data_IF_678127337551
#
_entry.id   IF_678127337551
#
_cell.length_a   1.000
_cell.length_b   1.000
_cell.length_c   1.000
_cell.angle_alpha   90.00
_cell.angle_beta   90.00
_cell.angle_gamma   90.00
#
_symmetry.space_group_name_H-M   'P 1'
#
loop_
_entity.id
_entity.type
_entity.pdbx_description
1 polymer ?
#
# COMPACT_ATOMS: atom_id res chain seq x y z
N UNK A 1 31.75 23.08 -11.29
CA UNK A 1 30.95 21.62 -10.66
C UNK A 1 31.23 20.51 -11.70
N UNK A 2 32.14 19.35 -10.70
CA UNK A 2 32.59 18.43 -11.89
C UNK A 2 31.36 17.78 -12.70
N UNK A 3 31.83 17.53 -13.73
CA UNK A 3 30.33 16.80 -14.46
C UNK A 3 30.31 15.20 -13.92
N UNK A 4 31.03 14.66 -13.53
CA UNK A 4 31.20 13.50 -12.33
C UNK A 4 30.18 13.42 -11.64
N UNK A 5 30.47 14.50 -10.45
CA UNK A 5 29.87 14.94 -9.48
C UNK A 5 28.44 15.42 -9.57
N UNK A 6 28.22 16.47 -10.97
CA UNK A 6 26.62 16.21 -11.30
C UNK A 6 26.10 15.19 -11.41
N UNK A 7 26.85 14.19 -12.34
CA UNK A 7 25.68 12.71 -12.77
C UNK A 7 25.97 11.63 -11.27
N UNK A 8 26.64 11.89 -9.84
CA UNK A 8 26.28 11.22 -9.11
C UNK A 8 25.06 12.07 -8.17
N UNK A 9 25.33 13.35 -8.39
CA UNK A 9 24.09 13.67 -7.67
C UNK A 9 22.89 13.54 -8.35
N UNK A 10 22.63 13.39 -9.75
CA UNK A 10 21.59 13.46 -10.22
C UNK A 10 21.00 11.79 -9.92
N UNK A 11 21.67 11.08 -9.74
CA UNK A 11 21.53 9.69 -9.50
C UNK A 11 21.21 9.54 -8.11
N UNK A 12 21.67 10.20 -7.22
CA UNK A 12 21.31 10.20 -5.65
C UNK A 12 20.00 10.40 -5.61
N UNK A 13 19.53 11.48 -6.38
CA UNK A 13 18.29 12.33 -6.58
C UNK A 13 17.30 10.94 -6.90
N UNK A 14 17.43 10.86 -8.22
CA UNK A 14 16.47 9.45 -8.42
C UNK A 14 16.29 8.49 -7.41
N UNK A 15 16.98 7.74 -6.90
CA UNK A 15 17.58 7.26 -5.64
C UNK A 15 16.26 7.40 -4.56
N UNK A 16 16.19 8.52 -3.85
CA UNK A 16 15.61 9.55 -2.92
C UNK A 16 13.97 9.51 -3.21
N UNK A 17 13.75 9.54 -4.50
CA UNK A 17 12.66 10.05 -5.27
C UNK A 17 12.02 8.57 -5.05
N UNK A 18 12.62 7.65 -5.59
CA UNK A 18 11.90 6.27 -5.57
C UNK A 18 11.77 5.58 -4.29
N UNK A 19 12.68 6.05 -2.96
CA UNK A 19 12.32 6.08 -1.59
C UNK A 19 11.11 6.96 -1.20
N UNK A 20 10.89 7.56 -1.49
CA UNK A 20 9.64 8.53 -0.79
C UNK A 20 8.51 8.12 -1.64
N UNK A 21 8.71 8.07 -3.11
CA UNK A 21 7.06 7.72 -3.49
C UNK A 21 6.50 6.06 -3.30
N UNK A 22 6.81 5.39 -3.37
CA UNK A 22 6.52 3.83 -2.47
C UNK A 22 6.02 3.82 -1.72
N UNK A 23 4.34 3.79 -1.78
CA UNK A 23 3.73 3.52 -0.75
C UNK A 23 4.29 3.09 0.65
N UNK A 24 3.64 3.41 2.29
CA UNK A 24 3.90 2.59 3.44
C UNK A 24 3.06 2.26 4.03
N UNK A 25 3.20 1.29 5.05
CA UNK A 25 1.77 0.58 5.73
C UNK A 25 0.88 1.70 5.99
N UNK A 26 1.16 2.77 6.29
CA UNK A 26 0.09 4.06 6.63
C UNK A 26 -1.04 4.52 5.27
N UNK A 27 0.14 4.56 4.19
CA UNK A 27 -0.96 5.01 2.91
C UNK A 27 -1.86 3.91 2.66
N UNK A 28 -1.51 2.62 3.01
CA UNK A 28 -2.21 1.36 2.71
C UNK A 28 -3.36 1.39 3.42
N UNK A 29 -3.14 1.60 4.68
CA UNK A 29 -4.57 2.27 5.74
C UNK A 29 -5.11 3.24 5.19
N UNK A 30 -4.87 4.00 5.38
CA UNK A 30 -5.67 5.36 4.63
C UNK A 30 -6.20 5.10 3.47
N UNK A 31 -6.00 4.44 2.48
CA UNK A 31 -6.38 3.90 1.05
C UNK A 31 -7.42 3.36 1.44
N UNK A 32 -7.45 1.89 2.15
CA UNK A 32 -8.64 1.40 3.18
C UNK A 32 -9.79 1.75 3.53
N UNK A 33 -9.29 2.72 4.06
CA UNK A 33 -10.26 3.42 4.90
C UNK A 33 -11.34 4.51 4.35
N UNK A 34 -10.63 5.27 2.82
CA UNK A 34 -10.99 6.61 2.32
C UNK A 34 -11.87 5.58 0.81
N UNK A 35 -11.00 4.63 0.24
CA UNK A 35 -11.47 3.67 -0.91
C UNK A 35 -12.65 2.88 -0.60
N UNK A 36 -12.66 2.17 0.71
CA UNK A 36 -12.93 0.92 0.70
C UNK A 36 -13.97 1.06 1.87
N UNK A 37 -14.12 2.13 2.61
CA UNK A 37 -14.51 2.81 4.00
C UNK A 37 -13.84 1.31 5.26
N UNK A 38 -13.17 1.05 5.07
CA UNK A 38 -12.68 0.25 6.50
C UNK A 38 -12.17 0.96 7.70
N UNK A 39 -12.82 0.63 8.79
CA UNK A 39 -12.41 1.05 9.63
C UNK A 39 -11.41 0.74 10.54
N UNK A 40 -10.14 0.84 10.71
CA UNK A 40 -9.03 0.21 11.68
C UNK A 40 -10.02 -0.10 13.29
N UNK A 41 -9.90 -0.88 13.39
CA UNK A 41 -10.09 -1.60 14.87
C UNK A 41 -9.03 -2.02 15.56
N UNK A 42 -7.93 -2.87 15.51
CA UNK A 42 -6.34 -3.00 15.74
C UNK A 42 -5.92 -3.25 14.94
N UNK A 43 -4.82 -1.98 14.50
CA UNK A 43 -3.67 -2.24 14.06
C UNK A 43 -2.98 -3.35 13.93
N UNK A 44 -2.40 -3.22 15.40
CA UNK A 44 -1.29 -4.28 15.37
C UNK A 44 -1.59 -6.13 14.83
N UNK A 45 -3.15 -6.11 14.78
CA UNK A 45 -3.71 -7.41 14.71
C UNK A 45 -4.43 -7.53 13.23
N UNK A 46 -4.17 -6.54 12.94
CA UNK A 46 -4.71 -6.39 10.88
C UNK A 46 -6.50 -6.64 11.15
N UNK A 47 -6.82 -6.00 12.33
CA UNK A 47 -8.33 -6.02 12.49
C UNK A 47 -9.44 -4.65 11.90
N UNK A 48 -10.28 -5.31 10.95
CA UNK A 48 -10.78 -3.87 10.72
C UNK A 48 -12.10 -3.81 10.69
N UNK A 49 -13.19 -3.09 10.50
CA UNK A 49 -14.56 -3.38 10.55
C UNK A 49 -14.99 -2.65 9.08
N UNK A 50 -15.57 -3.66 8.00
CA UNK A 50 -16.09 -3.67 6.90
C UNK A 50 -17.41 -4.21 6.44
N UNK A 51 -18.32 -3.00 5.86
CA UNK A 51 -19.98 -3.33 6.18
C UNK A 51 -20.25 -3.78 7.10
N UNK A 52 -19.77 -3.19 8.37
CA UNK A 52 -20.31 -3.72 9.30
C UNK A 52 -20.12 -4.91 10.34
N UNK A 53 -19.04 -5.53 9.61
CA UNK A 53 -18.36 -7.07 9.94
C UNK A 53 -17.21 -6.78 10.56
N UNK A 54 -16.38 -7.75 11.08
CA UNK A 54 -15.21 -7.66 11.54
C UNK A 54 -14.85 -8.73 10.06
N UNK A 55 -13.11 -8.61 10.06
CA UNK A 55 -12.66 -8.88 9.36
C UNK A 55 -10.95 -8.78 9.88
N UNK A 56 -10.50 -9.72 9.55
CA UNK A 56 -8.87 -9.63 9.62
C UNK A 56 -8.19 -10.01 8.56
N UNK A 57 -6.91 -9.18 8.42
CA UNK A 57 -5.81 -9.41 7.32
C UNK A 57 -4.73 -10.46 7.47
N UNK A 58 -5.10 -11.22 6.59
CA UNK A 58 -4.74 -12.49 6.70
C UNK A 58 -3.53 -12.61 5.59
N UNK A 59 -3.06 -11.94 4.55
CA UNK A 59 -2.00 -12.55 3.54
C UNK A 59 -2.39 -10.57 2.93
N UNK A 60 -0.76 -10.50 2.96
CA UNK A 60 -0.79 -8.72 2.03
C UNK A 60 0.63 -9.13 1.39
N UNK A 61 0.26 -9.05 0.37
CA UNK A 61 1.66 -9.01 -1.08
C UNK A 61 1.71 -7.89 -1.49
N UNK A 62 2.82 -7.18 -1.44
CA UNK A 62 3.68 -6.23 -1.73
C UNK A 62 4.77 -6.06 -2.79
N UNK A 63 4.66 -5.81 -4.31
CA UNK A 63 5.51 -5.79 -4.89
C UNK A 63 6.55 -4.71 -5.43
N UNK A 64 7.28 -4.15 -5.23
CA UNK A 64 8.02 -2.41 -5.61
C UNK A 64 8.26 -3.01 -7.03
N UNK A 65 8.40 -1.88 -7.87
CA UNK A 65 9.03 -1.33 -9.27
C UNK A 65 9.39 0.03 -9.25
N UNK A 66 10.55 0.43 -8.91
CA UNK A 66 10.90 1.39 -9.13
C UNK A 66 9.43 2.57 -7.89
N UNK A 67 9.53 3.27 -8.65
CA UNK A 67 8.32 4.05 -8.30
C UNK A 67 6.73 3.84 -8.46
N UNK A 68 6.66 2.64 -8.68
CA UNK A 68 5.66 1.69 -9.07
C UNK A 68 5.27 0.65 -7.70
N UNK A 69 3.93 0.50 -7.10
CA UNK A 69 3.83 -0.44 -6.10
C UNK A 69 2.43 -1.66 -6.86
N UNK A 70 2.60 -2.87 -6.77
CA UNK A 70 1.23 -3.56 -6.84
C UNK A 70 0.70 -4.34 -5.26
N UNK A 71 -0.16 -4.25 -4.85
CA UNK A 71 -0.60 -4.34 -3.92
C UNK A 71 -1.72 -5.39 -3.59
N UNK A 72 -1.89 -6.32 -3.21
CA UNK A 72 -2.54 -7.72 -2.90
C UNK A 72 -3.04 -7.90 -1.01
N UNK A 73 -4.26 -7.71 -0.96
CA UNK A 73 -4.24 -7.56 0.53
C UNK A 73 -5.76 -8.46 0.80
N UNK A 74 -5.61 -9.90 1.19
CA UNK A 74 -6.73 -10.54 1.53
C UNK A 74 -6.96 -10.70 2.69
N UNK A 75 -8.68 -10.62 3.37
CA UNK A 75 -9.18 -9.95 4.35
C UNK A 75 -10.24 -11.91 4.37
N UNK A 76 -10.29 -12.02 5.46
CA UNK A 76 -11.21 -12.75 6.33
C UNK A 76 -12.73 -12.22 7.18
N UNK A 77 -13.18 -13.01 6.89
CA UNK A 77 -14.40 -12.57 7.68
C UNK A 77 -14.31 -13.77 8.87
N UNK A 78 -15.55 -13.23 9.64
CA UNK A 78 -15.89 -14.59 11.05
C UNK A 78 -15.99 -15.47 10.35
N UNK A 79 -17.17 -15.46 9.76
CA UNK A 79 -17.72 -16.75 9.06
C UNK A 79 -16.53 -17.68 8.37
N UNK A 80 -15.74 -17.17 8.04
CA UNK A 80 -14.76 -18.15 6.87
C UNK A 80 -15.17 -17.49 5.57
N UNK A 81 -15.70 -16.94 5.33
CA UNK A 81 -15.41 -16.10 3.97
C UNK A 81 -14.30 -15.12 4.08
N UNK A 82 -13.73 -15.39 2.80
CA UNK A 82 -12.29 -14.42 2.56
C UNK A 82 -12.61 -13.70 1.19
N UNK A 83 -12.03 -12.19 1.27
CA UNK A 83 -12.20 -11.63 -0.45
C UNK A 83 -10.97 -10.88 -0.08
N UNK A 84 -10.59 -10.25 -1.54
CA UNK A 84 -9.22 -9.58 -1.70
C UNK A 84 -9.26 -8.50 -2.73
N UNK A 85 -8.50 -7.60 -2.11
CA UNK A 85 -8.59 -6.50 -2.68
C UNK A 85 -7.15 -6.49 -3.46
N UNK A 86 -7.29 -5.55 -4.78
CA UNK A 86 -5.87 -5.10 -5.68
C UNK A 86 -5.78 -3.97 -5.81
N UNK A 87 -4.66 -3.68 -5.67
CA UNK A 87 -3.95 -2.02 -5.31
C UNK A 87 -2.70 -1.97 -6.81
N UNK A 88 -2.64 -0.97 -7.33
CA UNK A 88 -1.23 -0.25 -7.66
C UNK A 88 -1.31 1.32 -7.08
N UNK A 89 0.45 0.99 -6.23
CA UNK A 89 0.36 2.43 -5.93
C UNK A 89 1.46 3.12 -6.91
N UNK A 90 1.36 4.46 -6.75
CA UNK A 90 2.34 5.09 -7.37
C UNK A 90 2.43 6.19 -7.22
N UNK A 91 3.24 6.96 -6.38
CA UNK A 91 3.81 8.43 -5.93
C UNK A 91 2.92 8.76 -4.96
N UNK A 92 2.77 8.19 -3.46
CA UNK A 92 2.32 8.04 -2.37
C UNK A 92 0.48 7.38 -2.46
N UNK A 93 0.26 7.55 -3.50
CA UNK A 93 -1.25 7.29 -3.99
C UNK A 93 -1.36 5.60 -4.26
N UNK A 94 -2.67 5.12 -3.66
CA UNK A 94 -3.00 3.78 -4.22
C UNK A 94 -4.15 3.43 -4.79
N UNK A 95 -4.47 2.99 -5.95
CA UNK A 95 -5.54 3.23 -6.59
C UNK A 95 -5.91 1.72 -7.05
N UNK A 96 -7.39 1.58 -6.60
CA UNK A 96 -7.99 0.16 -6.51
C UNK A 96 -8.32 -0.56 -8.27
N UNK A 97 -7.84 -1.46 -8.77
CA UNK A 97 -7.91 -2.28 -9.65
C UNK A 97 -8.74 -3.09 -10.11
N UNK A 98 -9.37 -4.10 -9.19
CA UNK A 98 -10.32 -5.22 -9.16
C UNK A 98 -10.66 -5.71 -7.12
N UNK A 99 -12.07 -5.15 -7.16
CA UNK A 99 -12.42 -6.25 -6.16
C UNK A 99 -13.37 -7.34 -6.38
#
# INVERSE_FOLDING_TARGET
MNFRATIFLIFLLIILVMIITVPNSEDINEWLTKEHNMKVLDKPYGIYEYKNEKIQDMVTIIKGYGVFMTLEKEFEYENGKSFTIKGIGMFDNIYTTQE
#
